data_IF_696057105936
#
_entry.id   IF_696057105936
#
_cell.length_a   1.000
_cell.length_b   1.000
_cell.length_c   1.000
_cell.angle_alpha   90.00
_cell.angle_beta   90.00
_cell.angle_gamma   90.00
#
_symmetry.space_group_name_H-M   'P 1'
#
loop_
_entity.id
_entity.type
_entity.pdbx_description
1 polymer ?
#
# COMPACT_ATOMS: atom_id res chain seq x y z
N UNK A 1 -17.50 3.07 16.56
CA UNK A 1 -18.10 3.48 14.84
C UNK A 1 -16.81 3.66 13.89
N UNK A 2 -16.43 3.22 13.30
CA UNK A 2 -14.97 3.63 12.40
C UNK A 2 -15.44 3.95 10.84
N UNK A 3 -14.36 4.40 10.34
CA UNK A 3 -14.73 5.10 8.79
C UNK A 3 -14.95 3.32 8.07
N UNK A 4 -16.09 3.01 7.20
CA UNK A 4 -16.31 1.76 6.40
C UNK A 4 -16.14 1.74 5.24
N UNK A 5 -15.19 2.97 4.68
CA UNK A 5 -15.10 3.63 3.36
C UNK A 5 -14.59 4.59 3.43
N UNK A 6 -13.63 4.72 2.18
CA UNK A 6 -12.91 6.06 1.70
C UNK A 6 -12.85 5.84 0.24
N UNK A 7 -12.98 7.23 -0.21
CA UNK A 7 -13.22 7.53 -1.49
C UNK A 7 -11.86 8.36 -2.09
N UNK A 8 -11.38 7.70 -3.47
CA UNK A 8 -10.42 8.66 -4.05
C UNK A 8 -10.97 8.86 -5.19
N UNK A 9 -11.62 10.26 -5.14
CA UNK A 9 -12.16 11.22 -6.51
C UNK A 9 -13.57 9.62 -6.50
N UNK A 10 -13.57 8.75 -7.65
CA UNK A 10 -15.07 8.59 -8.19
C UNK A 10 -14.34 6.80 -7.60
N UNK A 11 -13.60 6.67 -7.19
CA UNK A 11 -13.31 5.02 -6.83
C UNK A 11 -13.45 5.05 -5.37
N UNK A 12 -14.25 4.13 -4.57
CA UNK A 12 -14.27 3.81 -3.44
C UNK A 12 -13.60 2.36 -2.78
N UNK A 13 -13.05 2.78 -1.85
CA UNK A 13 -11.87 1.64 -1.10
C UNK A 13 -13.40 1.27 0.09
N UNK A 14 -13.50 0.00 -0.04
CA UNK A 14 -14.70 -0.27 1.26
C UNK A 14 -13.31 -1.41 1.79
N UNK A 15 -14.02 -1.20 3.14
CA UNK A 15 -13.22 -1.89 4.78
C UNK A 15 -12.99 -3.74 3.67
N UNK A 16 -14.54 -3.80 3.35
CA UNK A 16 -14.27 -5.55 2.82
C UNK A 16 -13.51 -5.58 1.89
N UNK A 17 -12.61 -4.94 1.17
CA UNK A 17 -11.27 -5.14 0.10
C UNK A 17 -10.38 -5.67 1.15
N UNK A 18 -10.02 -5.10 2.17
CA UNK A 18 -9.26 -5.35 3.15
C UNK A 18 -8.87 -6.51 4.34
N UNK A 19 -10.21 -7.08 4.26
CA UNK A 19 -10.68 -8.42 4.88
C UNK A 19 -10.67 -9.49 4.01
N UNK A 20 -11.01 -9.62 2.23
CA UNK A 20 -10.74 -10.43 1.56
C UNK A 20 -9.41 -10.50 1.75
N UNK A 21 -8.48 -9.48 1.54
CA UNK A 21 -6.80 -9.95 1.50
C UNK A 21 -6.42 -10.65 3.01
N UNK A 22 -6.63 -10.25 4.06
CA UNK A 22 -6.85 -10.81 5.42
C UNK A 22 -7.18 -12.06 5.22
N UNK A 23 -8.38 -12.49 4.93
CA UNK A 23 -8.71 -13.98 4.02
C UNK A 23 -7.75 -14.73 3.87
N UNK A 24 -7.32 -13.96 2.57
CA UNK A 24 -6.49 -14.82 1.80
C UNK A 24 -5.46 -15.48 2.12
N UNK A 25 -5.24 -17.02 1.68
CA UNK A 25 -4.06 -17.76 2.17
C UNK A 25 -2.59 -16.75 1.97
N UNK A 26 -2.47 -16.77 1.06
CA UNK A 26 -1.07 -15.94 0.60
C UNK A 26 -1.17 -14.17 1.33
N UNK A 27 -2.44 -13.96 1.73
CA UNK A 27 -2.35 -12.56 2.26
C UNK A 27 -1.37 -12.19 3.37
N UNK A 28 -0.46 -11.20 3.86
CA UNK A 28 0.24 -10.70 4.38
C UNK A 28 -0.36 -10.05 5.71
N UNK A 29 -1.30 -9.70 5.50
CA UNK A 29 -2.63 -9.72 6.71
C UNK A 29 -3.30 -10.45 7.43
N UNK A 30 -3.11 -10.56 8.15
CA UNK A 30 -3.55 -11.12 9.41
C UNK A 30 -5.43 -10.77 9.70
N UNK A 31 -6.13 -11.69 10.19
CA UNK A 31 -7.91 -11.27 10.39
C UNK A 31 -7.57 -9.66 11.31
N UNK A 32 -6.84 -10.26 12.65
CA UNK A 32 -6.78 -9.50 13.64
C UNK A 32 -6.47 -8.08 13.48
N UNK A 33 -6.11 -8.00 12.43
CA UNK A 33 -5.42 -6.57 12.14
C UNK A 33 -6.36 -5.81 11.19
N UNK A 34 -7.23 -6.43 10.58
CA UNK A 34 -8.50 -6.05 10.20
C UNK A 34 -10.02 -5.84 10.91
N UNK A 35 -9.94 -7.11 11.69
CA UNK A 35 -11.11 -7.30 12.08
C UNK A 35 -11.28 -6.63 13.86
N UNK A 36 -11.61 -6.06 14.30
CA UNK A 36 -10.85 -5.21 15.79
C UNK A 36 -9.62 -4.86 15.77
N UNK A 37 -8.91 -4.43 15.16
CA UNK A 37 -7.48 -4.26 15.37
C UNK A 37 -7.30 -3.37 16.16
N UNK A 38 -6.16 -3.72 16.89
CA UNK A 38 -5.35 -2.87 17.69
C UNK A 38 -4.75 -1.68 17.06
N UNK A 39 -5.61 -0.43 17.22
CA UNK A 39 -5.55 0.90 17.21
C UNK A 39 -4.08 1.45 17.23
N UNK A 40 -3.43 1.01 18.48
CA UNK A 40 -1.88 0.95 18.38
C UNK A 40 -1.43 -0.11 18.03
N UNK A 41 -1.31 -1.14 16.93
CA UNK A 41 -0.57 -1.85 16.79
C UNK A 41 0.26 -1.55 15.02
N UNK A 42 1.28 -0.73 15.52
CA UNK A 42 1.92 0.10 14.32
C UNK A 42 2.92 -1.43 13.30
N UNK A 43 2.40 -2.61 14.39
CA UNK A 43 3.24 -3.82 13.11
C UNK A 43 2.02 -4.51 12.26
N UNK A 44 0.54 -4.26 12.33
CA UNK A 44 -0.72 -4.26 11.72
C UNK A 44 -0.37 -3.04 10.52
N UNK A 45 -0.30 -2.19 10.95
CA UNK A 45 0.46 -0.55 9.95
C UNK A 45 0.85 -1.08 8.96
N UNK A 46 2.13 -1.52 9.31
CA UNK A 46 3.41 -1.84 8.82
C UNK A 46 3.34 -2.60 7.65
N UNK A 47 2.42 -4.03 8.27
CA UNK A 47 2.18 -5.04 7.20
C UNK A 47 1.45 -4.72 6.25
N UNK A 48 0.30 -3.74 6.55
CA UNK A 48 -1.04 -2.99 5.47
C UNK A 48 -0.05 -2.29 4.42
N UNK A 49 1.12 -1.32 5.02
CA UNK A 49 1.47 -0.70 4.16
C UNK A 49 2.95 -1.30 3.18
N UNK A 50 3.41 -2.65 3.20
CA UNK A 50 4.07 -3.25 2.53
C UNK A 50 4.24 -3.99 1.87
N UNK A 51 5.28 -4.22 0.77
CA UNK A 51 5.22 -4.26 -0.72
C UNK A 51 4.64 -5.73 -0.56
N UNK A 52 4.68 -6.19 0.24
CA UNK A 52 3.73 -8.09 -0.19
C UNK A 52 2.44 -8.08 -0.07
N UNK A 53 1.82 -7.15 0.84
CA UNK A 53 0.30 -6.78 0.76
C UNK A 53 -0.36 -5.95 -0.89
N UNK A 54 0.93 -4.93 -1.15
CA UNK A 54 0.90 -4.33 -2.76
C UNK A 54 0.94 -5.49 -3.71
N UNK A 55 1.86 -5.95 -3.62
CA UNK A 55 1.97 -7.27 -4.55
C UNK A 55 1.08 -8.78 -4.37
N UNK A 56 0.08 -8.79 -3.63
CA UNK A 56 -0.88 -10.22 -3.00
C UNK A 56 -1.92 -9.45 -3.85
N UNK A 57 -2.70 -8.11 -3.65
CA UNK A 57 -3.57 -7.18 -3.90
C UNK A 57 -3.78 -7.10 -5.67
N UNK A 58 -2.22 -6.95 -6.19
CA UNK A 58 -2.26 -6.97 -7.50
C UNK A 58 -2.24 -8.18 -8.34
N UNK A 59 -1.64 -9.39 -7.44
CA UNK A 59 -1.66 -10.11 -7.82
C UNK A 59 -3.12 -11.12 -8.13
N UNK A 60 -4.24 -11.38 -7.25
CA UNK A 60 -4.98 -11.66 -6.89
C UNK A 60 -6.52 -10.90 -6.55
N UNK A 61 -6.55 -9.86 -6.51
CA UNK A 61 -7.40 -8.57 -6.88
C UNK A 61 -7.23 -6.97 -7.66
N UNK A 62 -7.08 -7.69 -9.11
CA UNK A 62 -6.75 -7.01 -9.65
C UNK A 62 -7.97 -5.45 -10.10
N UNK A 63 -8.89 -6.14 -9.66
CA UNK A 63 -10.16 -5.09 -9.55
C UNK A 63 -10.30 -4.24 -8.72
N UNK A 64 -9.30 -4.78 -7.49
CA UNK A 64 -9.41 -3.24 -6.50
C UNK A 64 -8.32 -2.48 -7.35
N UNK A 65 -7.96 -1.66 -7.90
CA UNK A 65 -7.27 -0.65 -8.34
C UNK A 65 -7.43 0.26 -7.59
N UNK A 66 -8.19 1.14 -7.00
CA UNK A 66 -8.16 2.22 -5.93
C UNK A 66 -7.55 2.09 -4.57
N UNK A 67 -8.02 0.37 -4.40
CA UNK A 67 -6.99 0.20 -3.02
C UNK A 67 -5.80 -0.26 -3.52
N UNK A 68 -5.30 -0.27 -4.69
CA UNK A 68 -3.68 -0.59 -5.06
C UNK A 68 -2.99 0.76 -5.16
N UNK A 69 -3.82 2.10 -5.81
CA UNK A 69 -3.27 3.13 -5.56
C UNK A 69 -2.87 3.41 -4.04
N UNK A 70 -4.07 3.48 -3.29
CA UNK A 70 -4.16 3.84 -2.35
C UNK A 70 -2.92 3.51 -1.57
N UNK A 71 -3.26 2.14 -1.18
CA UNK A 71 -1.64 1.39 -0.55
C UNK A 71 -0.05 1.98 -1.32
N UNK A 72 0.04 2.00 -2.07
CA UNK A 72 1.19 2.63 -3.51
C UNK A 72 1.49 4.04 -2.65
N UNK A 73 0.65 4.89 -2.75
CA UNK A 73 0.92 5.95 -2.04
C UNK A 73 1.37 6.06 -0.82
N UNK A 74 0.44 5.70 -0.19
CA UNK A 74 0.84 5.54 1.66
C UNK A 74 1.44 4.64 1.63
N UNK A 75 2.13 3.66 1.13
CA UNK A 75 2.76 3.00 1.48
C UNK A 75 4.15 3.75 1.34
N UNK A 76 4.58 4.73 -0.02
CA UNK A 76 5.51 5.36 -0.28
C UNK A 76 5.71 6.08 0.30
N UNK A 77 4.98 7.15 1.10
CA UNK A 77 5.12 7.83 2.34
C UNK A 77 5.06 7.81 3.04
N UNK A 78 4.68 6.50 4.13
CA UNK A 78 5.49 5.92 5.13
C UNK A 78 6.49 4.88 5.21
N UNK A 79 7.39 4.87 3.90
CA UNK A 79 8.30 4.62 3.60
C UNK A 79 9.49 5.60 4.09
N UNK A 80 9.30 6.81 2.96
CA UNK A 80 9.50 7.82 3.32
C UNK A 80 9.75 8.47 4.43
N UNK A 81 9.01 8.11 5.78
CA UNK A 81 8.90 9.13 6.80
C UNK A 81 9.78 7.69 7.58
N UNK A 82 9.46 6.10 7.59
CA UNK A 82 10.14 5.52 8.51
C UNK A 82 11.53 5.02 8.41
N UNK A 83 11.94 4.86 7.12
CA UNK A 83 12.82 4.62 6.41
C UNK A 83 14.22 5.51 7.12
N UNK A 84 14.98 4.83 7.89
CA UNK A 84 16.07 5.67 8.09
C UNK A 84 17.43 5.34 7.24
N UNK A 85 17.07 4.59 6.29
CA UNK A 85 18.40 4.09 5.31
C UNK A 85 18.17 5.20 3.84
N UNK A 86 17.28 5.27 4.09
CA UNK A 86 17.32 6.68 2.16
C UNK A 86 17.49 7.59 2.94
N UNK A 87 18.57 8.25 2.10
CA UNK A 87 18.77 9.82 2.20
C UNK A 87 18.11 10.76 2.13
N UNK A 88 17.88 11.91 2.68
CA UNK A 88 17.07 12.57 2.45
C UNK A 88 16.47 13.47 0.84
N UNK A 89 17.41 13.37 0.35
CA UNK A 89 17.04 13.86 -1.47
C UNK A 89 16.06 12.86 -1.74
N UNK A 90 16.00 11.38 -1.31
CA UNK A 90 15.43 10.36 -2.32
C UNK A 90 14.01 10.50 -1.22
N UNK A 91 13.90 10.82 -0.18
CA UNK A 91 12.91 10.80 0.83
C UNK A 91 11.91 11.93 -0.42
N UNK A 92 12.60 13.12 -0.39
CA UNK A 92 11.98 14.48 -0.52
C UNK A 92 11.09 14.35 -1.83
N UNK A 93 12.09 13.24 -2.85
CA UNK A 93 11.49 12.24 -3.78
C UNK A 93 10.38 11.79 -4.15
N UNK A 94 9.89 10.55 -2.80
CA UNK A 94 9.46 9.89 -2.66
C UNK A 94 7.92 10.76 -2.33
N UNK A 95 7.92 11.88 -1.59
CA UNK A 95 6.83 12.48 -0.82
C UNK A 95 6.00 13.26 -2.24
N UNK A 96 7.01 13.85 -2.75
CA UNK A 96 7.09 14.67 -3.83
C UNK A 96 6.01 13.83 -5.07
N UNK A 97 6.23 12.47 -5.46
CA UNK A 97 6.13 11.28 -6.49
C UNK A 97 4.36 11.50 -5.65
N UNK A 98 4.30 11.11 -3.94
CA UNK A 98 3.07 11.01 -3.77
C UNK A 98 2.07 12.29 -4.08
N UNK A 99 2.62 13.12 -3.91
CA UNK A 99 1.76 14.20 -4.43
C UNK A 99 1.33 14.70 -5.69
N UNK A 100 2.17 14.51 -6.39
CA UNK A 100 2.10 14.63 -7.71
C UNK A 100 1.14 13.72 -8.85
N UNK A 101 -0.18 14.14 -8.96
CA UNK A 101 -0.72 13.39 -9.97
C UNK A 101 -0.35 12.69 -10.37
N UNK A 102 0.82 13.26 -11.77
CA UNK A 102 1.17 12.79 -12.96
C UNK A 102 2.27 11.81 -12.35
N UNK A 103 3.26 11.88 -11.15
CA UNK A 103 4.22 10.73 -10.75
C UNK A 103 3.66 9.67 -10.20
N UNK A 104 2.57 9.61 -9.77
CA UNK A 104 1.24 8.70 -9.42
C UNK A 104 0.74 7.86 -10.30
N UNK A 105 0.30 8.41 -11.76
CA UNK A 105 0.28 7.03 -12.79
C UNK A 105 1.18 6.62 -13.17
N UNK A 106 2.18 7.35 -13.27
CA UNK A 106 3.84 6.32 -13.96
C UNK A 106 3.98 5.31 -13.09
N UNK A 107 4.33 5.55 -11.85
CA UNK A 107 4.02 4.59 -10.66
C UNK A 107 3.30 3.25 -10.81
N UNK A 108 1.85 3.43 -11.10
CA UNK A 108 0.63 2.61 -11.02
C UNK A 108 1.05 2.00 -12.37
N UNK A 109 1.38 2.33 -12.98
CA UNK A 109 1.60 1.61 -14.22
C UNK A 109 2.84 1.05 -14.64
N UNK A 110 3.55 0.93 -14.43
CA UNK A 110 5.06 -0.03 -13.96
C UNK A 110 4.65 -1.30 -12.84
N UNK A 111 3.80 -0.23 -11.74
CA UNK A 111 3.63 -1.60 -11.02
C UNK A 111 2.69 -2.64 -11.48
N UNK A 112 1.44 -2.05 -12.29
CA UNK A 112 0.50 -2.94 -12.81
C UNK A 112 1.38 -3.86 -13.85
N UNK A 113 2.34 -3.48 -14.46
CA UNK A 113 3.02 -4.54 -15.42
C UNK A 113 3.91 -5.54 -15.08
N UNK A 114 4.32 -5.16 -13.75
CA UNK A 114 5.59 -6.21 -13.24
C UNK A 114 5.23 -6.42 -12.00
N UNK A 115 4.25 -7.40 -11.88
CA UNK A 115 3.48 -8.04 -9.97
C UNK A 115 5.26 -8.10 -9.59
N UNK A 116 5.97 -9.01 -10.16
CA UNK A 116 7.12 -9.52 -9.65
C UNK A 116 8.03 -8.92 -9.85
N UNK A 117 8.59 -7.22 -10.23
CA UNK A 117 9.56 -6.82 -10.86
C UNK A 117 9.24 -5.09 -10.55
N UNK A 118 8.10 -4.96 -9.76
CA UNK A 118 8.80 -3.54 -9.01
C UNK A 118 10.36 -3.51 -8.82
N UNK A 119 10.99 -2.45 -8.51
CA UNK A 119 12.40 -2.47 -8.42
C UNK A 119 11.79 -2.34 -6.53
N UNK A 120 11.98 -3.94 -6.30
CA UNK A 120 12.43 -4.09 -4.82
C UNK A 120 13.73 -3.43 -4.33
N UNK A 121 14.37 -2.71 -5.48
CA UNK A 121 15.22 -1.78 -5.24
C UNK A 121 14.97 -0.82 -4.26
N UNK A 122 13.81 0.19 -4.50
CA UNK A 122 13.17 1.45 -3.42
C UNK A 122 12.51 0.55 -2.17
N UNK A 123 12.17 -0.49 -2.01
CA UNK A 123 11.80 -1.14 -0.68
C UNK A 123 12.53 -2.56 -0.18
N UNK A 124 13.31 -2.66 -0.89
CA UNK A 124 14.67 -4.00 -0.16
C UNK A 124 15.76 -2.33 0.51
N UNK A 125 14.68 -2.15 1.48
CA UNK A 125 15.99 -1.89 2.79
C UNK A 125 15.03 -2.16 4.07
N UNK A 126 14.67 -3.46 4.04
CA UNK A 126 14.43 -4.33 5.19
C UNK A 126 15.60 -5.85 5.22
#
# INVERSE_FOLDING_TARGET
>A
SGARAITLGNFPIHFSMLRDIAEHPLGPLFLRDVERGDKQDDRAAARLFAAETLNCLLSHFPKNTSLSVYLLVLGELYDAWQNRNIGHAERAKMVLRALLPHGLAVTYREASRSPHTYPLHLVRIL
#
